data_IF_858161957631
#
_entry.id   IF_858161957631
#
_cell.length_a   1.000
_cell.length_b   1.000
_cell.length_c   1.000
_cell.angle_alpha   90.00
_cell.angle_beta   90.00
_cell.angle_gamma   90.00
#
_symmetry.space_group_name_H-M   'P 1'
#
loop_
_entity.id
_entity.type
_entity.pdbx_description
1 polymer ?
#
# COMPACT_ATOMS: atom_id res chain seq x y z
N UNK A 1 7.48 -7.07 -12.89
CA UNK A 1 7.95 -7.03 -11.20
C UNK A 1 8.48 -8.13 -10.59
N UNK A 2 7.45 -9.30 -10.86
CA UNK A 2 7.62 -10.17 -9.30
C UNK A 2 8.87 -10.90 -9.62
N UNK A 3 9.56 -10.76 -10.74
CA UNK A 3 11.05 -11.11 -10.70
C UNK A 3 12.26 -10.62 -9.80
N UNK A 4 12.00 -8.40 -10.60
CA UNK A 4 12.40 -8.19 -9.68
C UNK A 4 12.47 -7.88 -7.56
N UNK A 5 11.17 -8.01 -7.73
CA UNK A 5 10.44 -7.99 -6.51
C UNK A 5 11.59 -9.21 -5.71
N UNK A 6 11.19 -10.59 -6.02
CA UNK A 6 12.15 -11.85 -5.59
C UNK A 6 13.64 -11.36 -5.44
N UNK A 7 13.81 -10.67 -6.22
CA UNK A 7 15.51 -10.27 -6.12
C UNK A 7 16.03 -9.67 -5.05
N UNK A 8 15.28 -8.39 -4.82
CA UNK A 8 15.18 -7.28 -3.72
C UNK A 8 15.14 -8.33 -2.60
N UNK A 9 14.13 -8.76 -2.38
CA UNK A 9 13.64 -9.58 -1.14
C UNK A 9 14.83 -10.62 -0.49
N UNK A 10 15.40 -11.30 -1.40
CA UNK A 10 16.85 -11.80 -1.70
C UNK A 10 18.01 -11.15 -1.30
N UNK A 11 17.93 -9.88 -1.19
CA UNK A 11 19.19 -9.15 -0.99
C UNK A 11 19.94 -9.33 -2.89
N UNK A 12 19.64 -9.36 -3.66
CA UNK A 12 20.50 -10.04 -4.88
C UNK A 12 20.50 -8.26 -5.50
N UNK A 13 19.49 -7.77 -5.06
CA UNK A 13 19.58 -6.18 -5.99
C UNK A 13 19.03 -5.15 -4.68
N UNK A 14 19.18 -3.51 -4.90
CA UNK A 14 18.82 -2.68 -3.88
C UNK A 14 18.44 -2.09 -4.31
N UNK A 15 17.68 -0.79 -3.47
CA UNK A 15 16.78 0.13 -3.44
C UNK A 15 17.25 0.82 -5.07
N UNK A 16 17.93 1.52 -5.72
CA UNK A 16 18.58 1.99 -6.69
C UNK A 16 18.13 1.45 -8.19
N UNK A 17 18.49 -0.28 -8.03
CA UNK A 17 18.29 -1.01 -9.03
C UNK A 17 16.63 -1.03 -9.16
N UNK A 18 15.98 -1.51 -8.13
CA UNK A 18 14.68 -1.14 -8.06
C UNK A 18 13.79 -0.22 -8.56
N UNK A 19 14.23 0.56 -8.32
CA UNK A 19 13.90 2.05 -8.87
C UNK A 19 14.02 2.27 -10.43
N UNK A 20 14.93 2.20 -10.84
CA UNK A 20 15.25 1.52 -12.36
C UNK A 20 14.24 1.00 -12.98
N UNK A 21 13.87 -0.26 -12.42
CA UNK A 21 12.96 -1.36 -12.97
C UNK A 21 11.85 -1.03 -12.78
N UNK A 22 11.35 -0.39 -11.88
CA UNK A 22 9.90 0.22 -11.39
C UNK A 22 9.54 1.13 -12.53
N UNK A 23 10.71 2.28 -12.50
CA UNK A 23 10.21 3.49 -13.75
C UNK A 23 10.43 3.17 -14.95
N UNK A 24 10.81 1.95 -15.32
CA UNK A 24 10.90 1.40 -16.97
C UNK A 24 9.28 0.38 -17.26
N UNK A 25 9.12 -0.11 -15.80
CA UNK A 25 7.53 -0.85 -16.00
C UNK A 25 6.59 0.46 -15.74
N UNK A 26 6.68 1.33 -15.36
CA UNK A 26 5.73 2.38 -15.30
C UNK A 26 6.00 3.32 -16.67
N UNK A 27 6.87 3.42 -17.42
CA UNK A 27 6.92 4.00 -18.68
C UNK A 27 6.31 3.13 -19.53
N UNK A 28 6.22 1.82 -20.13
CA UNK A 28 5.54 0.73 -20.48
C UNK A 28 4.13 0.61 -20.86
N UNK A 29 3.89 0.71 -19.30
CA UNK A 29 2.57 0.90 -18.76
C UNK A 29 1.85 2.05 -19.35
N UNK A 30 2.28 3.32 -18.79
CA UNK A 30 1.59 4.57 -19.70
C UNK A 30 1.29 4.41 -21.18
N UNK A 31 2.47 3.88 -21.80
CA UNK A 31 2.29 3.77 -23.40
C UNK A 31 1.70 3.12 -23.87
N UNK A 32 1.26 1.73 -23.17
CA UNK A 32 0.31 0.73 -23.16
C UNK A 32 -1.26 1.39 -22.77
N UNK A 33 -1.60 1.91 -21.31
CA UNK A 33 -3.05 2.30 -20.98
C UNK A 33 -3.96 2.68 -22.06
N UNK A 34 -3.81 3.98 -22.95
CA UNK A 34 -4.39 3.96 -23.84
C UNK A 34 -5.17 2.80 -24.87
N UNK A 35 -4.06 1.66 -24.92
CA UNK A 35 -4.71 0.21 -25.46
C UNK A 35 -5.34 -0.81 -25.11
N UNK A 36 -5.34 -0.61 -23.60
CA UNK A 36 -6.00 -1.47 -22.36
C UNK A 36 -7.41 -0.98 -21.74
N UNK A 37 -7.76 0.43 -22.85
CA UNK A 37 -9.05 0.91 -22.22
C UNK A 37 -10.18 -0.26 -22.87
N UNK A 38 -10.98 -0.99 -22.17
CA UNK A 38 -11.84 -1.78 -22.33
C UNK A 38 -11.76 -2.62 -20.90
N UNK A 39 -13.09 -3.94 -21.14
CA UNK A 39 -13.36 -5.26 -20.93
C UNK A 39 -11.40 -6.38 -20.16
N UNK A 40 -10.92 -5.52 -20.93
CA UNK A 40 -9.44 -6.29 -20.99
C UNK A 40 -8.25 -5.75 -20.76
N UNK A 41 -8.81 -4.62 -19.66
CA UNK A 41 -8.15 -3.96 -18.87
C UNK A 41 -7.93 -4.53 -17.40
N UNK A 42 -6.44 -5.38 -16.95
CA UNK A 42 -6.57 -6.54 -15.91
C UNK A 42 -6.02 -5.19 -14.82
N UNK A 43 -6.89 -4.66 -14.08
CA UNK A 43 -6.56 -4.00 -12.65
C UNK A 43 -6.59 -4.98 -12.14
N UNK A 44 -5.15 -5.14 -11.02
CA UNK A 44 -5.16 -5.40 -9.89
C UNK A 44 -6.39 -4.83 -8.57
N UNK A 45 -6.57 -3.66 -9.09
CA UNK A 45 -7.53 -3.03 -8.21
C UNK A 45 -7.56 -1.88 -7.62
N UNK A 46 -8.02 -1.49 -7.04
CA UNK A 46 -8.11 0.04 -6.12
C UNK A 46 -7.18 0.07 -4.80
N UNK A 47 -6.27 0.82 -4.56
CA UNK A 47 -5.88 0.85 -2.92
C UNK A 47 -6.21 2.63 -2.58
N UNK A 48 -6.19 2.35 -1.09
CA UNK A 48 -5.45 3.76 -0.56
C UNK A 48 -4.47 2.98 0.26
N UNK A 49 -3.57 4.48 -0.32
CA UNK A 49 -2.19 4.88 0.42
C UNK A 49 -1.97 5.53 1.85
N UNK A 50 -1.33 5.91 2.93
CA UNK A 50 -1.29 7.05 3.74
C UNK A 50 -0.43 6.71 4.83
N UNK A 51 0.25 7.83 5.30
CA UNK A 51 1.42 7.61 6.19
C UNK A 51 0.37 8.81 7.63
N UNK A 52 0.25 8.06 8.85
CA UNK A 52 -0.55 8.01 9.66
C UNK A 52 -0.28 9.61 10.28
N UNK A 53 -1.05 9.89 11.20
CA UNK A 53 -1.19 11.46 11.72
C UNK A 53 0.10 11.61 12.81
N UNK A 54 1.09 12.85 12.44
CA UNK A 54 2.13 13.21 13.25
C UNK A 54 3.13 12.37 12.42
N UNK A 55 3.03 11.83 10.76
CA UNK A 55 4.50 11.14 10.48
C UNK A 55 4.60 11.65 9.67
N UNK A 56 5.65 12.43 9.27
CA UNK A 56 6.11 13.28 7.88
C UNK A 56 7.43 12.13 6.92
N UNK A 57 7.52 10.61 6.85
CA UNK A 57 8.20 9.98 6.04
C UNK A 57 7.24 9.21 5.33
N UNK A 58 7.58 9.58 3.88
CA UNK A 58 7.07 9.11 2.33
C UNK A 58 8.00 8.14 1.75
N UNK A 59 9.32 7.92 2.11
CA UNK A 59 9.99 7.78 0.99
C UNK A 59 9.69 6.16 0.96
N UNK A 60 9.20 5.27 2.08
CA UNK A 60 9.02 4.16 2.48
C UNK A 60 7.84 3.67 1.51
N UNK A 61 6.76 4.69 1.89
CA UNK A 61 5.10 4.42 1.29
C UNK A 61 5.24 4.69 -0.20
N UNK A 62 5.78 6.12 -0.50
CA UNK A 62 6.20 5.97 -2.14
C UNK A 62 6.75 4.98 -2.94
N UNK A 63 8.06 4.42 -2.75
CA UNK A 63 8.78 3.23 -2.61
C UNK A 63 7.71 1.52 -2.99
N UNK A 64 6.65 1.63 -2.08
CA UNK A 64 4.91 0.97 -1.67
C UNK A 64 4.50 1.26 -2.63
N UNK A 65 4.15 2.38 -2.87
CA UNK A 65 3.10 3.18 -4.17
C UNK A 65 3.56 2.72 -5.54
N UNK A 66 4.85 2.65 -5.75
CA UNK A 66 5.17 2.55 -7.06
C UNK A 66 5.40 1.06 -7.26
N UNK A 67 5.71 0.14 -6.55
CA UNK A 67 5.60 -1.50 -6.42
C UNK A 67 3.77 -1.99 -6.86
N UNK A 68 3.12 -0.99 -6.42
CA UNK A 68 1.63 -1.86 -6.54
C UNK A 68 1.29 -0.86 -7.53
N UNK A 69 1.18 0.38 -7.98
CA UNK A 69 1.19 0.55 -9.78
C UNK A 69 2.09 -0.33 -10.51
N UNK A 70 3.23 -0.34 -10.74
CA UNK A 70 4.03 -1.49 -11.17
C UNK A 70 3.39 -2.84 -11.40
N UNK A 71 2.03 -3.20 -10.40
CA UNK A 71 2.10 -4.71 -10.06
C UNK A 71 0.47 -4.51 -11.06
N UNK A 72 0.28 -3.24 -11.37
CA UNK A 72 -1.26 -3.00 -11.49
C UNK A 72 -2.49 -2.56 -10.92
N UNK A 73 -1.97 -2.05 -9.99
CA UNK A 73 -3.26 -1.00 -8.83
C UNK A 73 -2.85 -0.02 -9.44
N UNK A 74 -4.20 0.55 -8.80
CA UNK A 74 -4.34 2.20 -9.26
C UNK A 74 -4.45 2.41 -7.35
N UNK A 75 -3.99 3.48 -6.82
CA UNK A 75 -3.22 3.47 -5.73
C UNK A 75 -3.61 5.39 -5.54
N UNK A 76 -4.81 5.23 -4.72
CA UNK A 76 -5.08 7.26 -4.09
C UNK A 76 -3.85 6.94 -2.98
N UNK A 77 -3.32 7.59 -2.87
CA UNK A 77 -1.83 8.66 -2.13
C UNK A 77 -2.54 9.39 -1.15
N UNK A 78 -2.92 9.41 0.13
CA UNK A 78 -3.57 10.27 1.12
C UNK A 78 -2.13 11.08 1.57
N UNK A 79 -0.86 11.01 0.81
CA UNK A 79 0.43 11.70 1.52
C UNK A 79 0.72 11.31 2.75
N UNK A 80 1.15 12.30 3.68
CA UNK A 80 1.79 12.02 4.98
C UNK A 80 0.59 12.88 6.05
N UNK A 81 1.25 13.01 7.00
CA UNK A 81 0.29 13.45 8.42
C UNK A 81 -0.98 13.06 8.21
N UNK A 82 -1.51 12.69 8.08
CA UNK A 82 -3.12 12.23 7.19
C UNK A 82 -3.92 11.42 8.65
N UNK A 83 -4.85 12.03 9.12
CA UNK A 83 -5.80 12.02 10.24
C UNK A 83 -6.74 10.65 9.97
N UNK A 84 -6.93 10.11 10.76
CA UNK A 84 -7.92 8.75 10.64
C UNK A 84 -9.27 9.29 9.86
N UNK A 85 -9.82 10.37 10.11
CA UNK A 85 -10.96 10.80 9.35
C UNK A 85 -10.94 10.99 7.89
N UNK A 86 -9.55 11.32 7.35
CA UNK A 86 -9.64 11.11 6.18
C UNK A 86 -9.03 10.02 4.96
N UNK A 87 -8.71 8.86 6.13
CA UNK A 87 -8.94 7.44 5.46
C UNK A 87 -10.01 6.98 5.10
N UNK A 88 -11.03 7.42 6.73
CA UNK A 88 -12.61 6.62 6.48
C UNK A 88 -13.20 7.39 5.42
N UNK A 89 -13.03 8.59 5.04
CA UNK A 89 -13.67 9.16 4.09
C UNK A 89 -12.95 8.95 2.53
N UNK A 90 -11.74 8.85 2.55
CA UNK A 90 -11.21 8.41 0.93
C UNK A 90 -12.00 6.81 0.74
N UNK A 91 -12.09 6.03 1.43
CA UNK A 91 -12.62 4.85 1.67
C UNK A 91 -14.64 5.25 1.18
N UNK A 92 -14.64 5.73 2.01
CA UNK A 92 -16.20 6.13 1.42
C UNK A 92 -16.26 6.81 0.26
N UNK A 93 -15.31 7.31 -0.09
CA UNK A 93 -15.69 8.58 -1.17
C UNK A 93 -15.12 7.44 -2.63
N UNK A 94 -14.37 6.06 -2.54
CA UNK A 94 -13.91 4.90 -3.51
C UNK A 94 -14.67 3.51 -3.05
N UNK A 95 -15.87 3.20 -2.96
CA UNK A 95 -16.19 2.05 -2.67
C UNK A 95 -15.72 0.94 -3.48
N UNK A 96 -15.21 1.38 -4.21
CA UNK A 96 -14.28 -0.21 -5.12
C UNK A 96 -13.03 -0.01 -4.91
N UNK A 97 -12.55 0.62 -3.69
CA UNK A 97 -11.11 -0.04 -3.26
C UNK A 97 -11.07 -1.50 -2.25
N UNK A 98 -10.31 -2.04 -2.70
CA UNK A 98 -10.05 -3.30 -2.00
C UNK A 98 -9.29 -3.28 -0.77
N UNK A 99 -8.10 -2.20 -0.64
CA UNK A 99 -7.19 -2.65 0.38
C UNK A 99 -6.41 -1.16 0.81
N UNK A 100 -6.65 -1.17 1.99
CA UNK A 100 -6.32 0.49 2.68
C UNK A 100 -4.55 -0.19 3.32
N UNK A 101 -3.71 0.67 2.73
CA UNK A 101 -2.17 0.48 3.40
C UNK A 101 -2.07 1.92 4.11
N UNK A 102 -1.26 1.31 5.40
CA UNK A 102 -1.23 2.64 6.68
C UNK A 102 -0.10 2.51 6.91
N UNK A 103 0.95 3.43 6.71
CA UNK A 103 2.68 3.78 6.76
C UNK A 103 2.90 4.41 8.39
N UNK A 104 3.54 4.02 8.94
CA UNK A 104 4.27 4.48 9.96
C UNK A 104 6.21 4.43 10.03
N UNK A 105 6.83 5.80 10.80
CA UNK A 105 7.90 5.04 10.41
C UNK A 105 8.49 5.02 12.22
N UNK A 106 7.90 6.24 12.82
CA UNK A 106 8.40 6.25 14.08
C UNK A 106 7.57 5.94 15.27
N UNK A 107 8.07 4.85 16.53
CA UNK A 107 7.83 4.26 17.30
C UNK A 107 6.85 5.28 18.19
N UNK A 108 6.75 6.66 18.04
CA UNK A 108 5.92 7.34 18.41
C UNK A 108 4.83 7.53 17.50
N UNK A 109 5.02 7.30 16.70
CA UNK A 109 3.62 7.85 15.89
C UNK A 109 2.89 5.94 15.50
N UNK A 110 3.22 4.65 16.33
CA UNK A 110 2.31 3.63 16.56
C UNK A 110 1.17 3.85 16.62
N UNK A 111 0.90 4.60 18.08
CA UNK A 111 -0.34 4.85 18.44
C UNK A 111 -1.25 5.45 17.60
N UNK A 112 -0.89 6.68 16.35
CA UNK A 112 -1.84 6.75 16.01
C UNK A 112 -2.22 6.22 14.29
N UNK A 113 -1.16 4.74 14.24
CA UNK A 113 -1.49 3.46 13.19
C UNK A 113 -2.24 2.85 14.20
N UNK A 114 -2.24 2.47 15.05
CA UNK A 114 -3.45 1.55 15.71
C UNK A 114 -4.97 2.82 16.33
N UNK A 115 -4.75 3.89 16.16
CA UNK A 115 -5.72 4.43 16.56
C UNK A 115 -6.48 4.25 14.87
N UNK A 116 -5.80 4.62 14.14
CA UNK A 116 -6.04 4.15 12.44
C UNK A 116 -7.10 3.03 12.41
N UNK A 117 -6.24 1.80 12.40
CA UNK A 117 -6.85 0.64 12.07
C UNK A 117 -7.89 0.53 12.84
N UNK A 118 -8.50 0.82 14.19
CA UNK A 118 -9.44 0.79 15.12
C UNK A 118 -10.60 0.93 14.83
N UNK A 119 -9.98 2.52 14.25
CA UNK A 119 -11.24 3.72 13.69
C UNK A 119 -11.73 2.63 12.17
N UNK A 120 -10.89 2.38 11.18
CA UNK A 120 -11.44 1.52 10.35
C UNK A 120 -12.45 0.51 10.20
N UNK A 121 -11.56 -0.72 11.75
CA UNK A 121 -12.09 -1.87 11.77
C UNK A 121 -13.96 -1.68 12.27
N UNK A 122 -14.29 -0.26 12.86
CA UNK A 122 -15.82 -0.02 13.58
C UNK A 122 -16.42 0.27 12.23
N UNK A 123 -16.04 0.80 10.95
CA UNK A 123 -17.16 1.04 10.23
C UNK A 123 -17.69 0.25 9.50
N UNK A 124 -18.59 0.68 8.63
CA UNK A 124 -19.61 -0.47 7.89
C UNK A 124 -19.45 -1.24 6.71
N UNK A 125 -18.01 -0.45 6.27
CA UNK A 125 -17.39 -0.85 5.03
C UNK A 125 -16.21 -2.21 5.12
N UNK A 126 -15.89 -2.45 6.24
CA UNK A 126 -14.83 -3.18 6.76
C UNK A 126 -14.62 -4.60 6.24
N UNK A 127 -16.18 -4.71 6.35
CA UNK A 127 -16.10 -5.91 5.85
C UNK A 127 -15.73 -6.23 3.82
N UNK A 128 -15.96 -4.89 3.49
CA UNK A 128 -15.31 -5.48 1.81
C UNK A 128 -14.25 -4.83 1.97
N UNK A 129 -13.33 -4.10 2.66
CA UNK A 129 -11.57 -4.02 2.45
C UNK A 129 -10.72 -4.49 3.64
N UNK A 130 -9.42 -4.45 3.35
CA UNK A 130 -8.12 -5.12 3.90
C UNK A 130 -7.02 -4.30 4.07
N UNK A 131 -7.23 -4.34 5.37
CA UNK A 131 -6.27 -3.26 5.90
C UNK A 131 -4.72 -3.99 5.98
N UNK A 132 -3.95 -3.19 5.25
CA UNK A 132 -2.06 -3.72 5.20
C UNK A 132 -1.63 -2.61 5.90
N UNK A 133 -1.11 -3.10 6.88
CA UNK A 133 0.43 -1.94 7.75
C UNK A 133 1.56 -2.41 7.37
N UNK A 134 2.56 -1.26 7.68
CA UNK A 134 4.20 -1.46 7.23
C UNK A 134 4.69 -0.24 7.66
N UNK A 135 5.85 -0.36 7.63
CA UNK A 135 7.29 0.62 8.45
C UNK A 135 8.16 0.06 9.29
N UNK A 136 9.44 0.90 9.47
CA UNK A 136 10.30 0.60 10.09
C UNK A 136 10.14 -0.36 11.84
N UNK A 137 9.57 0.36 12.47
CA UNK A 137 9.07 0.31 13.80
C UNK A 137 7.76 -1.10 13.65
N UNK A 138 7.38 -1.16 12.63
CA UNK A 138 6.18 -2.22 12.54
C UNK A 138 6.47 -3.78 13.00
N UNK A 139 5.92 -4.58 13.70
CA UNK A 139 6.04 -6.02 13.77
C UNK A 139 4.71 -6.71 13.22
N UNK A 140 4.50 -8.37 12.62
CA UNK A 140 3.86 -8.98 12.63
C UNK A 140 3.06 -8.75 13.88
N UNK A 141 3.44 -8.98 14.94
CA UNK A 141 2.63 -9.33 16.28
C UNK A 141 1.67 -7.78 16.69
N UNK A 142 2.28 -6.57 16.13
CA UNK A 142 1.80 -5.68 16.15
C UNK A 142 0.46 -5.33 15.35
N UNK A 143 0.79 -5.48 14.19
CA UNK A 143 -0.29 -5.54 12.87
C UNK A 143 -1.49 -6.65 13.38
N UNK A 144 -1.27 -8.03 14.14
CA UNK A 144 -2.19 -8.62 14.79
C UNK A 144 -2.84 -8.01 15.86
N UNK A 145 -1.99 -7.41 16.79
CA UNK A 145 -2.89 -6.59 17.96
C UNK A 145 -3.62 -5.59 17.32
N UNK A 146 -3.47 -4.55 16.45
CA UNK A 146 -4.61 -4.09 16.15
C UNK A 146 -5.62 -4.00 15.00
N UNK A 147 -5.50 -5.13 14.47
CA UNK A 147 -6.44 -5.76 14.13
C UNK A 147 -6.34 -5.68 12.93
N UNK A 148 -4.96 -5.77 11.93
CA UNK A 148 -4.70 -5.24 10.55
C UNK A 148 -5.01 -6.54 9.91
N UNK A 149 -5.09 -6.94 8.73
CA UNK A 149 -5.18 -7.82 8.29
C UNK A 149 -4.14 -8.14 7.44
N UNK A 150 -2.94 -7.56 7.40
CA UNK A 150 -1.84 -7.85 6.85
C UNK A 150 -0.42 -6.83 7.54
N UNK A 151 0.30 -7.27 7.47
CA UNK A 151 1.79 -6.66 7.35
C UNK A 151 2.65 -6.84 6.46
N UNK A 152 3.32 -5.97 6.03
CA UNK A 152 4.73 -6.50 5.04
C UNK A 152 5.63 -5.34 5.67
N UNK A 153 6.81 -6.54 5.37
CA UNK A 153 8.57 -5.92 5.76
C UNK A 153 8.89 -4.55 4.92
N UNK A 154 8.83 -5.15 3.51
CA UNK A 154 9.34 -4.22 2.27
C UNK A 154 8.37 -4.17 1.33
N UNK A 155 8.75 -3.03 0.25
CA UNK A 155 7.91 -2.67 -0.79
C UNK A 155 7.93 -3.67 -1.82
N UNK A 156 8.34 -4.69 -2.19
CA UNK A 156 7.98 -6.17 -2.88
C UNK A 156 7.03 -7.07 -2.76
N UNK A 157 7.03 -7.11 -0.68
CA UNK A 157 6.60 -8.05 -0.21
C UNK A 157 4.89 -7.25 -0.32
N UNK A 158 5.19 -6.03 -0.33
CA UNK A 158 3.91 -5.44 -0.10
C UNK A 158 2.79 -5.71 -1.08
N UNK A 159 3.88 -5.50 -2.59
CA UNK A 159 2.71 -5.79 -4.04
C UNK A 159 2.16 -6.84 -3.65
N UNK A 160 3.03 -8.03 -3.46
CA UNK A 160 2.72 -9.58 -3.81
C UNK A 160 1.69 -9.94 -2.45
N UNK A 161 1.64 -9.35 -1.33
CA UNK A 161 0.66 -9.40 -0.34
C UNK A 161 -1.10 -8.60 -0.57
N UNK A 162 -0.94 -7.19 -1.34
CA UNK A 162 -1.53 -6.22 -1.86
C UNK A 162 -2.64 -7.46 -2.76
N UNK A 163 -1.97 -8.12 -3.79
CA UNK A 163 -2.61 -8.89 -5.27
C UNK A 163 -3.62 -10.13 -4.41
N UNK A 164 -2.81 -10.67 -3.34
CA UNK A 164 -3.45 -11.50 -2.38
C UNK A 164 -4.94 -11.04 -1.52
N UNK A 165 -4.66 -9.91 -1.06
CA UNK A 165 -5.92 -9.59 -0.47
C UNK A 165 -6.93 -8.97 -1.19
N UNK A 166 -6.53 -8.95 -2.54
CA UNK A 166 -7.12 -7.44 -3.38
C UNK A 166 -8.48 -9.17 -4.41
N UNK A 167 -7.79 -10.36 -4.41
CA UNK A 167 -8.40 -11.41 -5.11
C UNK A 167 -9.45 -11.63 -4.65
#
# INVERSE_FOLDING_TARGET
MTVVGDKFTKNEIFVPEMLVAARAMQKGVEVLKPLLVGDNAVSAGKMIMGTVAGDLHDIGKNLVIMMLESAGFEVIDLGVDVPVEKFIEAVRENPDVKVVGVSALLTTTMPAMKETVEALNKEDFRKDIKIMVGGAPITPEFAEEIGADAYTADAASAAQVAKSLAA
#
